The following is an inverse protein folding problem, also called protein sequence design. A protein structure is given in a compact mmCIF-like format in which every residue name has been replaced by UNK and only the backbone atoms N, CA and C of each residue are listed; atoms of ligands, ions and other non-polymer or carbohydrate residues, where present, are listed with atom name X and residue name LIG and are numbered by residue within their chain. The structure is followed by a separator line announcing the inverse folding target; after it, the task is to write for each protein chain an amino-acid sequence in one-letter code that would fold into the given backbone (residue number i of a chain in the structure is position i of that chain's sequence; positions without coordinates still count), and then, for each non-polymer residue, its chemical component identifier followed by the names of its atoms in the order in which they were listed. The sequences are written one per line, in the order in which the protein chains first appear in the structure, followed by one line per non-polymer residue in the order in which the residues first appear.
data_IF_904488945389
#
_entry.id   IF_904488945389
#
_cell.length_a   1.000
_cell.length_b   1.000
_cell.length_c   1.000
_cell.angle_alpha   90.00
_cell.angle_beta   90.00
_cell.angle_gamma   90.00
#
_symmetry.space_group_name_H-M   'P 1'
#
loop_
_entity.id
_entity.type
_entity.pdbx_description
1 polymer ?
#
# COMPACT_ATOMS: atom_id res chain seq x y z
N UNK A 1 -12.49 -17.68 22.71
CA UNK A 1 -13.47 -17.10 23.35
C UNK A 1 -13.07 -15.38 23.21
N UNK A 2 -13.86 -13.94 23.05
CA UNK A 2 -13.34 -13.12 23.24
C UNK A 2 -13.90 -12.21 24.26
N UNK A 3 -13.22 -10.83 24.91
CA UNK A 3 -14.21 -10.14 25.56
C UNK A 3 -15.37 -9.57 25.66
N UNK A 4 -16.57 -9.93 26.16
CA UNK A 4 -17.72 -9.73 25.49
C UNK A 4 -18.39 -8.04 25.73
N UNK A 5 -17.53 -7.64 26.82
CA UNK A 5 -17.64 -6.16 27.48
C UNK A 5 -16.79 -5.08 26.50
N UNK A 6 -17.67 -4.19 25.43
CA UNK A 6 -16.08 -3.21 24.78
C UNK A 6 -15.56 -2.48 25.34
N UNK A 7 -16.64 -1.33 26.53
CA UNK A 7 -16.15 -0.71 26.97
C UNK A 7 -14.99 -0.74 27.91
N UNK A 8 -15.06 -2.21 28.69
CA UNK A 8 -13.96 -2.61 29.79
C UNK A 8 -13.63 -4.49 29.82
N UNK A 9 -13.38 -4.34 28.32
CA UNK A 9 -12.88 -6.15 28.25
C UNK A 9 -12.33 -6.43 29.97
N UNK A 10 -11.88 -6.31 30.77
CA UNK A 10 -11.54 -7.11 32.05
C UNK A 10 -12.83 -6.52 32.97
N UNK A 11 -13.56 -6.23 32.94
CA UNK A 11 -14.86 -6.07 33.55
C UNK A 11 -14.95 -7.38 34.53
N UNK A 12 -15.24 -7.40 35.63
CA UNK A 12 -15.36 -8.29 36.39
C UNK A 12 -16.98 -8.13 36.65
N UNK A 13 -18.14 -9.27 36.33
CA UNK A 13 -19.29 -9.29 36.60
C UNK A 13 -19.66 -9.84 37.82
N UNK A 14 -18.80 -10.07 38.75
CA UNK A 14 -19.00 -10.70 39.87
C UNK A 14 -18.70 -9.00 40.96
N UNK A 15 -18.50 -8.06 40.88
CA UNK A 15 -17.76 -6.86 41.25
C UNK A 15 -19.17 -6.38 41.92
N UNK A 16 -19.24 -6.20 43.04
CA UNK A 16 -20.08 -5.84 43.95
C UNK A 16 -19.46 -4.53 44.60
N UNK A 17 -20.03 -3.23 44.87
CA UNK A 17 -19.50 -2.15 45.20
C UNK A 17 -20.14 -1.71 46.64
N UNK A 18 -21.21 -2.27 46.84
CA UNK A 18 -22.09 -2.74 48.21
C UNK A 18 -21.37 -3.43 48.97
N UNK A 19 -20.58 -4.13 48.90
CA UNK A 19 -20.15 -4.64 50.14
C UNK A 19 -18.84 -4.45 50.54
N UNK A 20 -17.88 -4.58 51.53
CA UNK A 20 -16.59 -4.57 52.29
C UNK A 20 -15.44 -4.51 51.30
N UNK A 21 -14.93 -3.83 51.44
CA UNK A 21 -13.32 -3.66 50.30
C UNK A 21 -13.18 -4.87 50.11
N UNK A 22 -12.59 -6.18 50.81
CA UNK A 22 -12.47 -7.44 50.95
C UNK A 22 -13.25 -8.32 50.13
N UNK A 23 -14.38 -7.77 50.04
CA UNK A 23 -15.89 -8.77 49.91
C UNK A 23 -16.27 -8.09 48.44
N UNK A 24 -15.69 -6.94 47.76
CA UNK A 24 -16.32 -6.40 46.89
C UNK A 24 -15.87 -6.79 45.53
N UNK A 25 -14.06 -7.85 45.74
CA UNK A 25 -13.39 -8.40 44.45
C UNK A 25 -13.04 -7.27 43.82
N UNK A 26 -11.85 -7.84 42.50
CA UNK A 26 -11.30 -6.91 42.03
C UNK A 26 -12.73 -6.12 41.05
N UNK A 27 -12.19 -4.77 40.44
CA UNK A 27 -13.04 -4.16 39.36
C UNK A 27 -12.69 -5.06 38.17
N UNK A 28 -11.28 -5.13 38.31
CA UNK A 28 -10.99 -5.76 36.30
C UNK A 28 -10.37 -7.17 37.09
N UNK A 29 -11.11 -8.27 36.67
CA UNK A 29 -10.59 -9.14 36.73
C UNK A 29 -10.08 -10.45 35.39
N UNK A 30 -9.21 -10.40 34.82
CA UNK A 30 -9.13 -11.47 33.62
C UNK A 30 -10.10 -12.51 33.58
N UNK A 31 -9.65 -13.57 34.93
CA UNK A 31 -10.18 -14.53 34.74
C UNK A 31 -11.61 -14.92 34.44
N UNK A 32 -12.42 -14.05 35.60
CA UNK A 32 -13.32 -13.92 35.79
C UNK A 32 -14.46 -12.72 34.83
N UNK A 33 -13.52 -11.79 33.52
CA UNK A 33 -14.03 -11.55 32.72
C UNK A 33 -15.32 -11.93 31.47
N UNK A 34 -16.35 -11.02 31.38
CA UNK A 34 -17.09 -11.96 30.47
C UNK A 34 -16.79 -12.30 28.99
N UNK A 35 -17.23 -13.27 28.77
CA UNK A 35 -16.48 -13.75 27.26
C UNK A 35 -17.97 -14.51 26.43
N UNK A 36 -17.44 -14.11 25.27
CA UNK A 36 -18.16 -14.82 24.23
C UNK A 36 -17.57 -15.38 23.08
N UNK A 37 -18.42 -16.65 22.57
CA UNK A 37 -17.54 -17.40 21.02
C UNK A 37 -17.71 -16.57 19.96
N UNK A 38 -16.69 -16.48 19.04
CA UNK A 38 -16.52 -15.84 17.69
C UNK A 38 -17.62 -16.68 17.21
N UNK A 39 -18.13 -15.56 16.20
CA UNK A 39 -19.58 -15.70 15.08
C UNK A 39 -18.84 -16.28 13.80
N UNK A 40 -19.55 -17.10 13.27
CA UNK A 40 -19.44 -17.49 11.71
C UNK A 40 -19.73 -16.85 10.87
N UNK A 41 -18.57 -16.62 10.44
CA UNK A 41 -18.63 -15.00 9.11
C UNK A 41 -18.91 -15.78 7.76
N UNK A 42 -20.21 -15.67 6.99
CA UNK A 42 -20.10 -16.33 5.78
C UNK A 42 -20.76 -15.61 5.07
N UNK A 43 -20.38 -15.32 3.54
CA UNK A 43 -20.68 -14.13 2.37
C UNK A 43 -20.42 -14.90 1.15
N UNK A 44 -21.41 -15.22 0.36
CA UNK A 44 -21.86 -15.09 -1.26
C UNK A 44 -20.50 -14.55 -1.56
N UNK A 45 -19.51 -15.08 -2.42
CA UNK A 45 -18.92 -14.05 -3.64
C UNK A 45 -19.15 -13.99 -4.85
N UNK A 46 -20.19 -13.54 -5.75
CA UNK A 46 -19.98 -13.91 -6.90
C UNK A 46 -18.95 -13.40 -8.22
N UNK A 47 -18.49 -13.78 -8.88
CA UNK A 47 -17.96 -13.50 -10.23
C UNK A 47 -18.12 -14.00 -11.21
N UNK A 48 -18.73 -12.47 -11.88
CA UNK A 48 -19.51 -12.65 -13.28
C UNK A 48 -18.34 -11.36 -14.57
N UNK A 49 -17.64 -12.47 -15.54
CA UNK A 49 -17.53 -12.05 -16.42
C UNK A 49 -17.68 -12.29 -17.84
N UNK A 50 -17.84 -11.26 -18.60
CA UNK A 50 -18.87 -11.08 -19.80
C UNK A 50 -17.84 -10.70 -20.97
N UNK A 51 -16.75 -11.77 -21.80
CA UNK A 51 -16.52 -11.11 -23.09
C UNK A 51 -17.00 -11.42 -24.39
N UNK A 52 -17.21 -10.71 -25.04
CA UNK A 52 -17.29 -10.70 -26.64
C UNK A 52 -17.08 -9.93 -27.64
N UNK A 53 -16.73 -10.69 -28.99
CA UNK A 53 -15.68 -10.16 -29.96
C UNK A 53 -16.41 -9.31 -30.49
N UNK A 54 -16.47 -7.82 -31.24
CA UNK A 54 -16.64 -7.11 -31.23
C UNK A 54 -16.27 -7.15 -32.97
N UNK A 55 -15.17 -7.53 -33.10
CA UNK A 55 -14.67 -7.71 -34.46
C UNK A 55 -13.30 -9.23 -34.33
N UNK A 56 -12.93 -9.16 -35.67
CA UNK A 56 -11.76 -10.29 -35.52
C UNK A 56 -10.33 -10.02 -34.69
N UNK A 57 -10.71 -8.66 -34.91
CA UNK A 57 -9.44 -8.27 -34.01
C UNK A 57 -9.44 -7.45 -32.61
N UNK A 58 -10.89 -7.15 -32.41
CA UNK A 58 -11.47 -6.68 -30.93
C UNK A 58 -12.20 -7.34 -30.25
N UNK A 59 -11.73 -7.57 -28.90
CA UNK A 59 -12.70 -7.77 -28.07
C UNK A 59 -13.01 -7.00 -26.36
N UNK A 60 -14.57 -6.66 -26.68
CA UNK A 60 -14.87 -5.99 -25.19
C UNK A 60 -14.82 -7.20 -24.33
N UNK A 61 -14.65 -6.20 -22.86
CA UNK A 61 -14.90 -7.19 -21.54
C UNK A 61 -15.30 -6.60 -20.84
N UNK A 62 -16.23 -7.26 -19.91
CA UNK A 62 -17.00 -6.85 -18.74
C UNK A 62 -17.13 -7.21 -17.59
N UNK A 63 -16.73 -7.26 -16.57
CA UNK A 63 -16.24 -7.86 -15.20
C UNK A 63 -16.51 -7.45 -13.93
N UNK A 64 -17.36 -8.14 -13.37
CA UNK A 64 -18.25 -7.92 -12.07
C UNK A 64 -17.51 -8.79 -11.33
N UNK A 65 -17.36 -8.66 -9.80
CA UNK A 65 -16.75 -9.20 -9.14
C UNK A 65 -16.83 -9.00 -7.66
N UNK A 66 -16.90 -9.62 -6.46
CA UNK A 66 -16.93 -9.11 -4.90
C UNK A 66 -16.43 -10.02 -4.47
N UNK A 67 -14.99 -9.05 -3.98
CA UNK A 67 -14.03 -9.80 -3.30
C UNK A 67 -13.99 -9.35 -1.44
N UNK A 68 -13.51 -10.13 -0.95
CA UNK A 68 -13.32 -10.32 0.85
C UNK A 68 -11.85 -10.40 1.06
N UNK A 69 -11.58 -9.77 2.01
CA UNK A 69 -10.21 -9.41 2.63
C UNK A 69 -10.72 -9.78 4.14
N UNK A 70 -9.52 -11.30 4.43
CA UNK A 70 -9.63 -11.14 5.87
C UNK A 70 -9.06 -10.10 7.11
N UNK A 71 -9.60 -9.68 8.28
CA UNK A 71 -8.70 -9.15 8.97
C UNK A 71 -7.27 -9.43 9.41
N UNK A 72 -5.81 -8.61 8.75
CA UNK A 72 -4.61 -9.23 9.85
C UNK A 72 -5.17 -9.71 11.08
N UNK A 73 -3.96 -11.13 11.43
CA UNK A 73 -3.65 -11.58 12.38
C UNK A 73 -3.66 -10.73 13.71
N UNK A 74 -2.98 -9.36 13.41
CA UNK A 74 -2.47 -8.65 14.35
C UNK A 74 -3.43 -7.75 14.91
N UNK A 75 -4.30 -7.33 14.16
CA UNK A 75 -5.47 -6.35 14.38
C UNK A 75 -6.61 -7.74 15.09
N UNK A 76 -6.61 -8.58 14.89
CA UNK A 76 -7.43 -9.85 15.52
C UNK A 76 -7.20 -10.54 16.86
N UNK A 77 -5.67 -10.85 16.95
CA UNK A 77 -5.49 -11.31 18.03
C UNK A 77 -4.32 -10.57 19.00
N UNK A 78 -3.51 -9.64 18.48
CA UNK A 78 -2.53 -9.08 19.51
C UNK A 78 -2.72 -8.00 20.18
N UNK A 79 -2.18 -8.37 21.38
CA UNK A 79 -2.65 -7.58 22.64
C UNK A 79 -1.35 -7.21 23.05
N UNK A 80 -1.20 -5.98 24.16
CA UNK A 80 -0.44 -5.98 24.85
C UNK A 80 -0.55 -4.88 26.02
N UNK A 81 -0.18 -5.69 26.94
CA UNK A 81 -0.61 -5.38 28.21
C UNK A 81 0.87 -4.77 29.24
N UNK A 82 0.27 -3.77 30.03
CA UNK A 82 1.15 -3.10 30.82
C UNK A 82 1.89 -3.39 31.61
N UNK A 83 3.06 -3.21 32.59
CA UNK A 83 3.30 -3.79 34.00
C UNK A 83 2.19 -4.40 34.70
N UNK A 84 1.37 -3.56 35.14
CA UNK A 84 0.47 -3.63 35.66
C UNK A 84 -0.79 -4.53 35.70
N UNK A 85 -0.55 -5.19 34.54
CA UNK A 85 -1.25 -5.92 34.30
C UNK A 85 -3.18 -5.25 33.38
N UNK A 86 -2.24 -4.20 33.05
CA UNK A 86 -3.60 -3.13 31.96
C UNK A 86 -3.66 -3.59 30.55
N UNK A 87 -4.53 -3.39 29.84
CA UNK A 87 -4.13 -3.75 28.56
C UNK A 87 -4.47 -2.00 28.06
N UNK A 88 -3.47 -2.09 26.93
CA UNK A 88 -2.92 -0.90 26.29
C UNK A 88 -3.51 -1.38 25.01
N UNK A 89 -3.49 -2.67 24.12
CA UNK A 89 -3.60 -3.14 23.02
C UNK A 89 -4.67 -4.04 22.97
N UNK A 90 -5.86 -4.09 22.56
CA UNK A 90 -6.55 -5.29 22.42
C UNK A 90 -6.94 -5.16 20.90
N UNK A 91 -6.58 -6.87 20.07
CA UNK A 91 -7.12 -7.04 19.27
C UNK A 91 -8.44 -7.40 19.16
N UNK A 92 -9.56 -7.00 18.08
CA UNK A 92 -10.75 -7.54 17.81
C UNK A 92 -11.17 -8.47 16.92
N UNK A 93 -11.49 -9.60 17.76
CA UNK A 93 -11.57 -11.01 16.96
C UNK A 93 -13.16 -10.74 16.49
N UNK A 94 -14.25 -9.59 16.40
CA UNK A 94 -15.50 -8.98 16.29
C UNK A 94 -15.17 -8.42 14.49
N UNK A 95 -13.56 -7.87 14.24
CA UNK A 95 -13.61 -7.30 13.20
C UNK A 95 -14.29 -8.63 12.22
N UNK A 96 -15.27 -7.60 10.69
CA UNK A 96 -15.74 -8.25 9.82
C UNK A 96 -14.63 -8.03 8.96
N UNK A 97 -14.29 -8.72 8.10
CA UNK A 97 -13.49 -8.30 6.79
C UNK A 97 -14.21 -7.96 6.29
N UNK A 98 -13.34 -7.29 5.24
CA UNK A 98 -13.47 -6.16 4.26
C UNK A 98 -13.54 -6.31 3.33
N UNK A 99 -14.85 -5.81 2.67
CA UNK A 99 -15.55 -6.35 1.17
C UNK A 99 -15.37 -5.49 0.15
N UNK A 100 -15.15 -5.68 -1.06
CA UNK A 100 -14.88 -4.68 -2.26
C UNK A 100 -15.54 -5.66 -3.04
N UNK A 101 -16.88 -4.31 -3.55
CA UNK A 101 -17.18 -4.35 -4.93
C UNK A 101 -16.98 -4.18 -6.39
N UNK A 102 -16.29 -4.63 -7.17
CA UNK A 102 -15.50 -4.50 -8.25
C UNK A 102 -16.12 -4.77 -9.38
N UNK A 103 -16.31 -3.41 -10.36
CA UNK A 103 -16.52 -3.32 -11.66
C UNK A 103 -15.33 -2.74 -12.91
N UNK A 104 -15.50 -3.83 -13.83
CA UNK A 104 -14.46 -3.67 -14.66
C UNK A 104 -14.86 -3.73 -16.15
N UNK A 105 -15.03 -2.72 -16.88
CA UNK A 105 -15.24 -2.20 -18.81
C UNK A 105 -14.24 -2.25 -19.22
N UNK A 106 -13.72 -3.03 -20.80
CA UNK A 106 -12.51 -2.11 -21.36
C UNK A 106 -13.01 -3.23 -22.94
N UNK A 107 -12.11 -2.40 -23.41
CA UNK A 107 -12.08 -2.76 -25.01
C UNK A 107 -9.88 -3.16 -25.44
N UNK A 108 -9.95 -4.12 -26.03
CA UNK A 108 -8.99 -4.56 -26.09
C UNK A 108 -8.81 -5.00 -27.90
N UNK A 109 -8.26 -3.62 -28.74
CA UNK A 109 -7.91 -4.12 -29.93
C UNK A 109 -6.62 -4.40 -30.56
N UNK A 110 -6.26 -5.64 -31.57
CA UNK A 110 -4.88 -5.43 -32.33
C UNK A 110 -5.23 -5.39 -33.53
N UNK A 111 -3.86 -4.21 -33.89
CA UNK A 111 -3.85 -3.76 -34.99
C UNK A 111 -2.54 -4.67 -35.79
N UNK A 112 -2.81 -4.34 -36.78
CA UNK A 112 -1.49 -4.55 -37.83
C UNK A 112 0.00 -4.47 -37.37
N UNK A 113 0.82 -5.12 -37.71
CA UNK A 113 2.32 -5.09 -37.12
C UNK A 113 2.70 -5.24 -36.10
N UNK A 114 1.44 -6.02 -35.33
CA UNK A 114 1.51 -6.69 -33.79
C UNK A 114 1.49 -5.23 -33.12
N UNK A 115 0.76 -4.38 -33.16
CA UNK A 115 0.44 -3.26 -32.04
C UNK A 115 -1.07 -3.69 -31.64
N UNK A 116 -0.96 -3.54 -30.29
CA UNK A 116 -2.46 -4.07 -29.40
C UNK A 116 -2.36 -2.76 -28.36
N UNK A 117 -3.52 -2.10 -28.35
CA UNK A 117 -4.28 -1.08 -27.51
C UNK A 117 -5.03 -1.70 -26.47
N UNK A 118 -5.08 -1.70 -25.05
CA UNK A 118 -5.94 -2.21 -23.96
C UNK A 118 -6.64 -0.63 -23.67
N UNK A 119 -7.72 -0.80 -23.98
CA UNK A 119 -8.48 0.47 -22.99
C UNK A 119 -9.57 -0.04 -21.81
N UNK A 120 -8.88 0.13 -20.63
CA UNK A 120 -10.36 -0.15 -19.30
C UNK A 120 -10.54 0.82 -18.13
N UNK A 121 -11.70 1.42 -17.96
CA UNK A 121 -12.10 1.61 -16.53
C UNK A 121 -12.65 0.49 -15.53
N UNK A 122 -12.31 1.42 -14.36
CA UNK A 122 -12.79 0.20 -13.46
C UNK A 122 -13.59 1.35 -12.07
N UNK A 123 -14.11 0.32 -11.50
CA UNK A 123 -14.25 0.85 -10.07
C UNK A 123 -14.65 -0.01 -8.93
N UNK A 124 -14.21 0.69 -7.84
CA UNK A 124 -13.95 -0.54 -6.40
C UNK A 124 -14.85 0.42 -5.68
N UNK A 125 -16.22 -0.29 -5.17
CA UNK A 125 -16.40 0.20 -3.42
C UNK A 125 -16.28 -0.62 -2.62
N UNK A 126 -15.39 -0.29 -1.52
CA UNK A 126 -14.85 -0.96 -0.59
C UNK A 126 -15.55 -0.78 0.87
N UNK A 127 -15.90 -1.90 1.48
CA UNK A 127 -16.49 -1.57 2.73
C UNK A 127 -16.28 -2.32 3.92
N UNK A 128 -16.51 -1.72 4.79
CA UNK A 128 -15.73 -2.29 6.36
C UNK A 128 -14.02 -2.30 6.48
N UNK A 129 -13.83 -0.99 5.72
CA UNK A 129 -12.39 -0.84 6.35
C UNK A 129 -12.20 -0.76 7.90
N UNK A 130 -11.09 -1.14 8.41
CA UNK A 130 -10.26 -1.24 9.95
C UNK A 130 -9.84 0.01 10.16
N UNK A 131 -10.27 1.02 10.83
CA UNK A 131 -9.75 1.92 11.62
C UNK A 131 -9.45 1.84 13.01
N UNK A 132 -8.55 2.61 13.36
CA UNK A 132 -8.02 2.19 15.60
C UNK A 132 -9.00 3.14 16.03
N UNK A 133 -9.44 2.65 17.54
CA UNK A 133 -10.52 3.45 18.00
C UNK A 133 -10.15 3.06 19.41
N UNK A 134 -10.60 4.31 20.57
CA UNK A 134 -9.98 3.80 21.67
C UNK A 134 -11.43 4.08 22.44
N UNK A 135 -11.88 2.91 23.64
CA UNK A 135 -12.90 3.04 24.50
C UNK A 135 -11.83 3.50 25.78
N UNK A 136 -13.14 4.18 26.64
CA UNK A 136 -12.83 4.28 27.41
C UNK A 136 -14.42 3.90 28.20
N UNK A 137 -13.55 3.44 29.64
CA UNK A 137 -14.91 2.30 30.67
C UNK A 137 -15.27 3.75 31.58
N UNK A 138 -16.01 3.57 32.18
CA UNK A 138 -16.62 4.53 33.53
C UNK A 138 -15.25 4.55 34.70
N UNK A 139 -14.54 4.06 34.64
CA UNK A 139 -13.40 4.05 35.58
C UNK A 139 -12.03 5.37 34.76
N UNK A 140 -12.73 5.73 33.55
CA UNK A 140 -11.93 6.46 32.60
C UNK A 140 -10.51 5.40 31.95
N UNK A 141 -10.05 4.27 32.40
CA UNK A 141 -9.87 3.53 31.82
C UNK A 141 -9.51 3.47 30.70
N UNK A 142 -8.53 3.36 29.72
CA UNK A 142 -8.50 3.90 28.15
C UNK A 142 -7.59 2.36 27.46
N UNK A 143 -8.33 1.66 26.43
CA UNK A 143 -7.39 0.67 25.74
C UNK A 143 -7.90 1.11 24.14
N UNK A 144 -6.88 0.49 23.29
CA UNK A 144 -6.67 0.77 21.89
C UNK A 144 -7.08 -0.43 21.60
N UNK A 145 -7.92 -0.35 20.32
CA UNK A 145 -8.53 -1.16 19.66
C UNK A 145 -8.70 -1.30 18.13
N UNK A 146 -9.31 -1.79 16.79
CA UNK A 146 -9.81 -1.66 16.00
C UNK A 146 -11.21 -1.98 15.24
N UNK A 147 -11.46 -1.34 15.15
CA UNK A 147 -12.96 -1.38 14.34
C UNK A 147 -13.42 -1.26 13.20
N UNK A 148 -14.80 -1.67 12.46
CA UNK A 148 -15.09 -1.63 11.05
C UNK A 148 -16.00 -0.59 10.83
N UNK A 149 -15.31 0.89 10.42
CA UNK A 149 -15.85 2.06 9.87
C UNK A 149 -15.73 2.86 8.97
N UNK A 150 -14.72 2.00 7.91
CA UNK A 150 -14.64 3.32 7.23
C UNK A 150 -14.80 2.60 5.48
N UNK A 151 -15.00 3.61 4.46
CA UNK A 151 -15.20 2.98 3.33
C UNK A 151 -14.03 3.69 2.23
N UNK A 152 -14.09 2.98 1.25
CA UNK A 152 -13.22 3.74 0.22
C UNK A 152 -13.94 3.34 -1.45
N UNK A 153 -13.65 4.73 -1.79
CA UNK A 153 -14.21 4.72 -3.37
C UNK A 153 -12.61 4.42 -4.41
N UNK A 154 -12.86 3.45 -5.23
CA UNK A 154 -11.79 3.84 -5.80
C UNK A 154 -11.87 3.64 -7.65
N UNK A 155 -11.87 4.82 -8.30
CA UNK A 155 -11.73 4.55 -9.44
C UNK A 155 -10.49 5.10 -10.41
N UNK A 156 -10.65 4.82 -11.43
CA UNK A 156 -9.51 4.72 -12.47
C UNK A 156 -9.64 3.82 -13.69
N UNK A 157 -8.74 4.16 -14.92
CA UNK A 157 -8.86 3.61 -15.79
C UNK A 157 -7.34 3.58 -15.99
N UNK A 158 -6.96 2.52 -17.00
CA UNK A 158 -6.06 2.29 -17.61
C UNK A 158 -5.82 1.92 -19.06
N UNK A 159 -4.80 2.89 -19.65
CA UNK A 159 -4.55 2.42 -20.84
C UNK A 159 -3.23 1.69 -21.03
N UNK A 160 -3.13 0.54 -22.00
CA UNK A 160 -1.69 -0.26 -22.14
C UNK A 160 -1.47 0.04 -23.72
N UNK A 161 -0.66 0.69 -24.33
CA UNK A 161 -0.24 0.20 -25.87
C UNK A 161 1.13 -0.80 -25.98
N UNK A 162 0.71 -1.87 -26.73
CA UNK A 162 1.86 -2.77 -26.65
C UNK A 162 1.99 -2.96 -28.38
N UNK A 163 3.83 -3.35 -28.01
CA UNK A 163 3.94 -3.49 -29.38
C UNK A 163 5.08 -4.62 -29.37
N UNK A 164 4.90 -5.69 -30.26
CA UNK A 164 5.11 -7.01 -29.91
C UNK A 164 6.03 -7.64 -30.74
N UNK A 165 6.06 -7.07 -32.28
CA UNK A 165 6.47 -7.54 -33.22
C UNK A 165 7.75 -6.70 -33.74
N UNK A 166 8.47 -7.22 -34.77
CA UNK A 166 9.46 -6.68 -35.40
C UNK A 166 11.39 -6.59 -34.19
N UNK A 167 11.47 -5.51 -34.86
CA UNK A 167 13.25 -4.90 -34.06
C UNK A 167 12.96 -4.48 -32.97
N UNK A 168 12.34 -3.09 -33.27
CA UNK A 168 11.17 -2.64 -32.11
C UNK A 168 10.37 -3.32 -31.60
N UNK A 169 9.99 -3.32 -29.96
CA UNK A 169 9.31 -4.19 -29.34
C UNK A 169 9.12 -2.99 -28.07
N UNK A 170 8.01 -3.02 -27.15
CA UNK A 170 8.18 -2.41 -25.93
C UNK A 170 6.48 -2.51 -25.75
N UNK A 171 5.90 -1.98 -24.63
CA UNK A 171 4.98 -1.04 -23.90
C UNK A 171 4.34 0.55 -23.57
N UNK A 172 3.69 0.92 -23.44
CA UNK A 172 3.61 1.44 -22.87
C UNK A 172 2.45 1.46 -21.71
N UNK A 173 2.21 2.10 -20.58
CA UNK A 173 0.95 1.59 -19.74
C UNK A 173 1.08 2.36 -18.62
N UNK A 174 0.00 3.10 -18.66
CA UNK A 174 -0.78 4.18 -17.69
C UNK A 174 -1.60 4.17 -17.05
N UNK A 175 -2.08 4.32 -15.87
CA UNK A 175 -2.87 4.11 -15.28
C UNK A 175 -3.34 5.47 -14.11
N UNK A 176 -4.36 5.69 -14.28
CA UNK A 176 -5.18 6.89 -13.84
C UNK A 176 -5.93 6.15 -12.67
N UNK A 177 -5.93 6.35 -11.44
CA UNK A 177 -6.47 6.20 -9.89
C UNK A 177 -6.79 7.04 -8.86
N UNK A 178 -8.27 7.42 -8.61
CA UNK A 178 -8.37 8.17 -7.29
C UNK A 178 -8.82 7.17 -6.23
N UNK A 179 -7.96 6.93 -5.28
CA UNK A 179 -8.84 6.22 -4.19
C UNK A 179 -9.04 7.59 -3.10
N UNK A 180 -10.25 7.42 -2.88
CA UNK A 180 -10.55 8.59 -2.03
C UNK A 180 -11.52 7.48 -0.88
N UNK A 181 -11.73 7.93 0.49
CA UNK A 181 -12.09 7.42 1.32
C UNK A 181 -12.26 8.20 3.14
N UNK A 182 -13.03 7.83 3.70
CA UNK A 182 -12.75 8.02 5.25
C UNK A 182 -11.21 8.19 5.22
N UNK A 183 -10.75 8.74 6.65
CA UNK A 183 -9.41 9.26 6.37
C UNK A 183 -9.18 8.36 7.38
N UNK A 184 -8.22 7.29 7.39
CA UNK A 184 -7.74 6.33 7.82
C UNK A 184 -6.09 6.25 8.30
N UNK A 185 -6.21 7.38 8.83
CA UNK A 185 -4.57 7.29 9.30
C UNK A 185 -4.70 7.28 11.14
N UNK A 186 -3.49 6.32 11.77
CA UNK A 186 -2.86 6.13 13.08
C UNK A 186 -3.01 7.42 13.49
N UNK A 187 -2.03 8.50 13.20
CA UNK A 187 -1.76 10.07 13.12
C UNK A 187 -2.96 11.00 13.50
N UNK A 188 -4.24 10.84 13.04
CA UNK A 188 -4.90 11.64 12.72
C UNK A 188 -6.53 11.10 13.66
N UNK A 189 -6.77 11.69 15.07
CA UNK A 189 -7.68 11.73 15.69
C UNK A 189 -8.68 10.41 14.91
N UNK A 190 -8.16 9.46 15.78
CA UNK A 190 -8.58 8.07 16.46
C UNK A 190 -10.06 8.15 16.67
N UNK A 191 -11.19 7.45 16.36
CA UNK A 191 -12.18 7.73 17.23
C UNK A 191 -12.25 7.04 18.61
N UNK A 192 -12.97 7.64 19.33
CA UNK A 192 -13.33 7.40 21.01
C UNK A 192 -14.46 7.50 21.30
N UNK A 193 -14.75 6.30 22.18
CA UNK A 193 -16.30 6.05 22.90
C UNK A 193 -16.04 6.08 24.22
N UNK A 194 -17.17 6.75 25.25
CA UNK A 194 -16.75 6.66 26.27
C UNK A 194 -18.30 6.35 26.85
N UNK A 195 -18.19 4.97 27.58
CA UNK A 195 -18.94 4.32 28.76
C UNK A 195 -19.63 5.55 29.42
N UNK A 196 -19.36 6.38 30.12
CA UNK A 196 -19.71 7.43 31.00
C UNK A 196 -19.02 8.79 30.58
N UNK A 197 -19.54 9.59 29.79
CA UNK A 197 -18.84 10.65 29.57
C UNK A 197 -19.01 11.46 30.49
N UNK A 198 -17.91 12.65 30.69
CA UNK A 198 -18.44 13.49 32.17
C UNK A 198 -19.22 14.77 31.32
N UNK A 199 -19.71 15.81 32.18
CA UNK A 199 -20.64 16.61 31.80
C UNK A 199 -20.37 17.37 30.98
N UNK A 200 -20.92 17.20 29.61
CA UNK A 200 -20.61 18.52 28.68
C UNK A 200 -19.90 18.19 27.94
N UNK A 201 -19.32 16.18 27.73
CA UNK A 201 -18.83 15.54 27.26
C UNK A 201 -19.58 14.92 25.89
N UNK A 202 -19.68 14.51 24.77
CA UNK A 202 -20.08 13.62 24.02
C UNK A 202 -19.81 12.41 24.08
N UNK A 203 -21.00 11.20 24.07
CA UNK A 203 -20.24 9.81 24.40
C UNK A 203 -19.51 9.16 23.16
N UNK A 204 -19.88 9.66 22.21
CA UNK A 204 -18.80 9.41 21.10
C UNK A 204 -18.06 10.19 20.23
N UNK A 205 -16.78 10.46 20.02
CA UNK A 205 -15.73 11.55 19.47
C UNK A 205 -15.51 10.89 17.91
N UNK A 206 -16.74 11.17 17.10
CA UNK A 206 -16.20 11.05 15.77
C UNK A 206 -15.55 12.19 14.72
N UNK A 207 -14.37 11.73 14.26
CA UNK A 207 -13.75 12.73 13.23
C UNK A 207 -14.58 13.10 12.43
N UNK A 208 -14.70 14.68 11.41
CA UNK A 208 -16.12 14.76 10.76
C UNK A 208 -15.59 13.77 9.83
N UNK A 209 -16.74 13.09 8.97
CA UNK A 209 -16.87 12.61 7.77
C UNK A 209 -16.10 13.29 6.58
N UNK A 210 -14.89 13.15 5.99
CA UNK A 210 -14.37 13.77 5.06
C UNK A 210 -13.78 13.16 3.66
N UNK A 211 -14.47 13.04 2.97
CA UNK A 211 -13.40 12.37 1.88
C UNK A 211 -12.44 12.75 1.14
N UNK A 212 -11.35 11.92 1.62
CA UNK A 212 -9.99 12.20 1.33
C UNK A 212 -9.33 11.15 0.50
N UNK A 213 -8.10 11.56 -0.19
CA UNK A 213 -7.04 10.51 -0.79
C UNK A 213 -6.58 9.76 0.08
N UNK A 214 -6.58 8.28 0.13
CA UNK A 214 -6.35 7.35 0.73
C UNK A 214 -4.83 7.50 0.71
N UNK A 215 -3.71 7.19 1.30
CA UNK A 215 -1.83 7.16 1.79
C UNK A 215 -1.91 6.19 0.45
N UNK A 216 -2.42 5.27 0.15
CA UNK A 216 -1.84 4.39 -1.22
C UNK A 216 -2.00 5.09 -2.58
N UNK A 217 -3.39 6.33 -2.08
CA UNK A 217 -3.39 6.71 -3.66
C UNK A 217 -2.32 6.93 -4.70
N UNK A 218 -2.10 7.02 -5.84
CA UNK A 218 -0.95 7.05 -6.96
C UNK A 218 -1.55 7.80 -7.89
N UNK A 219 -2.16 8.89 -7.90
CA UNK A 219 -3.16 9.09 -8.90
C UNK A 219 -2.72 9.10 -10.56
N UNK A 220 -1.12 9.28 -10.49
CA UNK A 220 -1.20 8.53 -12.20
C UNK A 220 0.59 7.78 -11.78
N UNK A 221 0.02 6.72 -12.70
CA UNK A 221 1.58 5.75 -12.65
C UNK A 221 1.91 5.20 -14.26
N UNK A 222 2.57 5.66 -14.12
CA UNK A 222 2.90 5.11 -16.11
C UNK A 222 4.71 4.25 -16.18
N UNK A 223 4.42 3.58 -16.63
CA UNK A 223 5.68 2.13 -17.06
C UNK A 223 5.55 1.99 -18.63
N UNK A 224 6.82 2.67 -19.12
CA UNK A 224 7.82 2.94 -20.28
C UNK A 224 8.33 1.09 -20.58
N UNK A 225 8.48 0.96 -21.58
CA UNK A 225 9.76 -0.15 -21.85
C UNK A 225 9.59 -0.46 -23.34
N UNK A 226 10.65 -0.14 -23.81
CA UNK A 226 11.00 -0.01 -24.93
C UNK A 226 12.81 -0.92 -25.42
N UNK A 227 12.53 -1.85 -26.25
CA UNK A 227 13.36 -2.76 -26.79
C UNK A 227 13.45 -2.65 -28.74
N UNK A 228 14.97 -2.78 -28.56
CA UNK A 228 15.42 -2.71 -30.27
C UNK A 228 16.37 -3.84 -30.20
N UNK A 229 16.02 -4.53 -30.73
CA UNK A 229 16.78 -5.87 -31.04
C UNK A 229 17.31 -6.00 -32.61
N UNK A 230 18.73 -5.70 -33.05
CA UNK A 230 19.27 -5.95 -34.22
C UNK A 230 18.96 -7.44 -34.75
N UNK A 231 19.04 -7.67 -36.38
CA UNK A 231 18.96 -8.53 -36.41
C UNK A 231 20.74 -9.20 -36.65
N UNK A 232 20.77 -10.58 -37.05
CA UNK A 232 22.13 -11.10 -36.65
C UNK A 232 23.42 -10.44 -38.01
N UNK A 233 22.72 -9.83 -39.32
CA UNK A 233 23.87 -8.83 -40.01
C UNK A 233 23.53 -7.86 -39.76
N UNK A 234 23.33 -7.02 -39.02
CA UNK A 234 22.99 -5.61 -38.61
C UNK A 234 24.22 -4.74 -38.62
N UNK A 235 24.30 -3.58 -39.59
CA UNK A 235 25.69 -2.54 -39.57
C UNK A 235 26.44 -3.48 -40.56
N UNK A 236 27.82 -2.69 -40.16
CA UNK A 236 29.45 -2.85 -40.88
C UNK A 236 29.84 -4.63 -40.13
N UNK A 237 30.38 -5.07 -41.63
CA UNK A 237 31.14 -6.11 -41.47
C UNK A 237 32.54 -6.05 -40.65
N UNK A 238 33.02 -6.07 -39.80
CA UNK A 238 34.53 -6.79 -39.55
C UNK A 238 35.22 -8.19 -39.24
N UNK A 239 35.91 -8.56 -40.41
CA UNK A 239 36.11 -9.76 -40.71
C UNK A 239 34.76 -10.67 -41.23
N UNK A 240 34.29 -11.90 -40.47
CA UNK A 240 33.63 -12.50 -40.76
C UNK A 240 32.72 -12.24 -39.11
N UNK A 241 32.24 -10.69 -38.70
CA UNK A 241 31.80 -10.82 -37.88
C UNK A 241 31.22 -9.70 -37.71
N UNK A 242 29.92 -9.46 -37.15
CA UNK A 242 28.98 -8.23 -37.09
C UNK A 242 28.89 -7.98 -36.49
N UNK A 243 29.35 -6.40 -35.80
CA UNK A 243 29.61 -5.96 -33.80
C UNK A 243 28.33 -5.65 -33.61
N UNK A 244 27.32 -4.69 -35.20
CA UNK A 244 26.03 -4.53 -34.50
C UNK A 244 25.21 -5.56 -34.64
N UNK A 245 25.35 -7.04 -34.84
CA UNK A 245 24.34 -8.19 -34.99
C UNK A 245 23.81 -8.28 -33.81
N UNK A 246 22.79 -9.20 -33.22
CA UNK A 246 22.59 -9.67 -32.04
C UNK A 246 22.43 -9.08 -31.08
N UNK A 247 22.64 -7.43 -31.13
CA UNK A 247 22.11 -7.01 -30.02
C UNK A 247 20.99 -6.75 -29.69
N UNK A 248 20.75 -6.42 -28.30
CA UNK A 248 19.38 -5.75 -27.61
C UNK A 248 19.53 -4.66 -26.52
N UNK A 249 18.80 -3.67 -26.81
CA UNK A 249 19.21 -2.89 -25.85
C UNK A 249 17.66 -2.63 -25.44
N UNK A 250 17.51 -2.38 -24.31
CA UNK A 250 15.81 -2.56 -23.43
C UNK A 250 16.20 -1.54 -22.09
N UNK A 251 15.36 -0.43 -22.75
CA UNK A 251 15.10 0.79 -21.47
C UNK A 251 14.10 0.89 -20.93
N UNK A 252 13.79 0.96 -20.01
CA UNK A 252 12.50 0.70 -18.94
C UNK A 252 12.70 2.02 -17.85
N UNK A 253 11.27 2.57 -17.95
CA UNK A 253 11.44 4.21 -17.42
C UNK A 253 9.59 4.30 -16.64
N UNK A 254 9.92 4.07 -15.05
CA UNK A 254 8.56 4.28 -14.41
C UNK A 254 8.52 5.47 -13.99
N UNK A 255 7.36 6.25 -13.77
CA UNK A 255 7.04 7.20 -13.43
C UNK A 255 5.80 7.11 -12.16
N UNK A 256 5.81 8.08 -11.09
CA UNK A 256 4.99 7.56 -10.18
C UNK A 256 4.69 8.69 -9.27
N UNK A 257 3.25 9.56 -9.36
CA UNK A 257 2.95 10.71 -8.61
C UNK A 257 3.32 9.93 -7.21
N UNK A 258 3.82 11.37 -6.44
CA UNK A 258 3.51 11.05 -4.72
C UNK A 258 1.79 10.45 -4.36
N UNK A 259 2.40 10.34 -3.13
CA UNK A 259 0.83 9.32 -2.23
C UNK A 259 0.96 10.18 -1.09
N UNK A 260 -0.28 10.74 -1.05
CA UNK A 260 -0.93 12.15 -0.16
C UNK A 260 -0.26 11.48 0.71
N UNK A 261 -0.21 12.46 1.85
CA UNK A 261 0.10 12.67 3.79
C UNK A 261 -0.23 13.92 4.48
N UNK A 262 -0.44 13.85 5.76
CA UNK A 262 -0.75 14.74 6.41
C UNK A 262 0.42 15.88 7.12
N UNK A 263 0.28 16.79 7.21
CA UNK A 263 1.00 17.89 7.53
C UNK A 263 0.10 19.16 8.22
N UNK A 264 -0.20 18.93 9.25
CA UNK A 264 -0.79 19.69 10.75
C UNK A 264 -0.14 20.20 11.48
N UNK A 265 0.75 21.48 11.85
CA UNK A 265 1.67 21.65 12.57
C UNK A 265 0.65 22.78 13.83
N UNK A 266 -0.48 23.26 13.06
CA UNK A 266 -1.42 24.43 13.33
C UNK A 266 -2.42 23.21 14.40
N UNK A 267 -2.69 22.46 13.87
CA UNK A 267 -3.65 21.49 14.42
C UNK A 267 -4.96 22.11 14.26
N UNK A 268 -5.42 22.33 12.86
CA UNK A 268 -6.10 22.80 12.09
C UNK A 268 -7.23 21.54 11.39
N UNK A 269 -6.99 20.47 12.07
CA UNK A 269 -7.26 18.84 11.40
C UNK A 269 -7.30 18.88 10.13
N UNK A 270 -5.58 19.37 9.76
CA UNK A 270 -5.93 18.81 8.17
C UNK A 270 -5.12 17.46 7.69
N UNK A 271 -5.72 17.00 6.97
CA UNK A 271 -5.92 15.49 6.86
C UNK A 271 -5.26 15.48 4.96
N UNK A 272 -4.12 14.87 4.88
CA UNK A 272 -3.68 14.08 2.89
C UNK A 272 -3.42 15.33 2.60
N UNK A 273 -3.24 16.69 3.00
CA UNK A 273 -3.39 18.16 2.67
C UNK A 273 -1.60 18.33 1.46
N UNK A 274 -0.96 17.06 1.57
CA UNK A 274 0.72 16.93 0.73
C UNK A 274 0.53 15.92 0.08
N UNK A 275 1.77 15.94 -0.72
CA UNK A 275 1.93 14.61 -1.45
C UNK A 275 3.33 14.56 -1.25
N UNK A 276 4.10 13.14 -1.05
CA UNK A 276 4.76 12.50 -1.46
C UNK A 276 6.19 13.48 -2.47
N UNK A 277 7.58 13.47 -3.38
CA UNK A 277 8.14 13.63 -3.65
C UNK A 277 7.77 12.46 -5.28
N UNK A 278 7.11 13.09 -6.45
CA UNK A 278 7.15 11.76 -7.10
C UNK A 278 8.43 11.09 -8.28
N UNK A 279 7.98 9.67 -7.95
CA UNK A 279 9.33 8.47 -7.90
C UNK A 279 9.61 8.22 -9.40
N UNK A 280 10.75 8.22 -9.42
CA UNK A 280 11.03 7.74 -11.04
C UNK A 280 12.21 7.10 -10.55
N UNK A 281 12.43 6.08 -12.04
CA UNK A 281 13.42 5.06 -12.00
C UNK A 281 13.30 4.59 -13.36
N UNK A 282 14.55 4.78 -13.73
CA UNK A 282 14.69 5.10 -15.08
C UNK A 282 16.12 3.63 -14.86
N UNK A 283 15.88 2.33 -16.03
CA UNK A 283 16.79 1.14 -16.34
C UNK A 283 17.65 0.76 -17.62
N UNK A 284 18.23 0.42 -17.87
CA UNK A 284 18.44 -0.14 -18.91
C UNK A 284 19.39 -1.33 -18.63
N UNK A 285 19.11 -2.40 -20.37
CA UNK A 285 19.95 -3.31 -20.37
C UNK A 285 19.90 -3.78 -21.67
N UNK A 286 21.21 -3.94 -21.90
CA UNK A 286 22.11 -4.00 -23.01
C UNK A 286 22.57 -5.89 -23.10
N UNK A 287 21.91 -6.42 -24.37
CA UNK A 287 23.03 -7.54 -24.57
C UNK A 287 23.61 -7.92 -25.77
N UNK A 288 24.16 -8.52 -26.07
CA UNK A 288 24.97 -8.95 -26.76
C UNK A 288 25.07 -10.49 -27.37
N UNK A 289 24.62 -11.31 -27.94
CA UNK A 289 24.53 -12.14 -28.06
C UNK A 289 25.34 -13.41 -29.11
N UNK A 290 26.92 -13.83 -28.92
CA UNK A 290 27.85 -14.11 -29.76
C UNK A 290 27.85 -15.55 -29.54
N UNK A 291 27.86 -16.38 -31.02
CA UNK A 291 28.01 -17.48 -31.07
C UNK A 291 29.44 -18.10 -31.35
N UNK A 292 30.18 -18.80 -29.86
CA UNK A 292 31.00 -19.21 -30.29
C UNK A 292 31.66 -20.73 -30.47
N UNK A 293 31.93 -21.54 -31.74
CA UNK A 293 31.53 -23.03 -31.75
C UNK A 293 30.07 -23.08 -31.73
N UNK A 294 29.60 -23.96 -30.27
CA UNK A 294 28.75 -24.86 -30.13
C UNK A 294 28.26 -23.88 -29.19
N UNK A 295 28.46 -22.79 -28.81
CA UNK A 295 28.08 -22.60 -26.97
C UNK A 295 27.41 -20.66 -28.04
N UNK A 296 26.44 -20.59 -27.04
CA UNK A 296 25.54 -19.11 -27.14
C UNK A 296 26.52 -18.49 -25.70
N UNK A 297 27.35 -17.57 -26.27
CA UNK A 297 27.40 -16.67 -25.04
C UNK A 297 27.01 -15.25 -25.45
N UNK A 298 26.23 -14.94 -23.92
CA UNK A 298 25.56 -13.59 -24.09
C UNK A 298 26.10 -12.97 -23.07
N UNK A 299 26.84 -11.86 -23.14
CA UNK A 299 27.22 -10.56 -22.16
C UNK A 299 26.26 -9.70 -22.51
N UNK A 300 25.90 -9.38 -21.26
CA UNK A 300 24.88 -8.18 -20.30
C UNK A 300 25.09 -7.13 -19.51
N UNK A 301 25.19 -6.14 -19.94
CA UNK A 301 25.52 -4.75 -19.41
C UNK A 301 24.23 -4.24 -18.63
N UNK A 302 23.79 -3.93 -17.44
CA UNK A 302 22.55 -3.30 -16.65
C UNK A 302 22.90 -2.45 -16.02
N UNK A 303 22.11 -1.22 -16.09
CA UNK A 303 21.96 -0.22 -15.43
C UNK A 303 20.60 0.12 -14.53
N UNK A 304 20.87 0.09 -12.95
CA UNK A 304 19.91 0.49 -12.28
C UNK A 304 19.82 1.83 -11.88
N UNK A 305 18.54 2.57 -11.82
CA UNK A 305 18.47 3.47 -11.15
C UNK A 305 19.42 4.81 -11.64
N UNK A 306 19.36 4.96 -13.25
CA UNK A 306 19.90 5.95 -13.67
C UNK A 306 20.07 6.93 -13.40
N UNK A 307 18.79 7.45 -12.85
CA UNK A 307 19.08 9.18 -12.63
C UNK A 307 19.26 9.21 -11.04
N UNK A 308 19.44 7.85 -10.01
CA UNK A 308 20.23 8.28 -9.05
C UNK A 308 19.12 9.03 -8.02
N UNK A 309 17.54 9.05 -8.42
CA UNK A 309 16.90 8.98 -7.60
C UNK A 309 16.34 8.25 -6.05
N UNK A 310 16.41 9.57 -4.97
CA UNK A 310 15.86 8.82 -3.77
C UNK A 310 14.62 8.67 -3.60
N UNK A 311 14.39 7.34 -2.77
CA UNK A 311 12.58 7.28 -3.02
C UNK A 311 13.08 6.88 -1.03
N UNK A 312 12.04 7.37 -1.02
CA UNK A 312 11.97 7.63 1.24
C UNK A 312 10.60 6.63 1.19
N UNK A 313 11.26 5.99 2.45
CA UNK A 313 9.99 5.09 3.17
C UNK A 313 8.80 6.01 3.43
N UNK A 314 7.41 5.78 2.67
CA UNK A 314 6.21 6.27 3.17
C UNK A 314 5.96 6.22 4.71
N UNK A 315 5.71 5.32 5.10
CA UNK A 315 5.71 5.25 6.75
C UNK A 315 6.79 5.80 7.60
N UNK A 316 8.10 5.41 7.38
CA UNK A 316 8.81 6.20 8.24
C UNK A 316 9.17 7.59 7.97
N UNK A 317 8.94 7.93 7.04
CA UNK A 317 9.08 9.58 6.15
C UNK A 317 8.04 10.41 6.75
N UNK A 318 6.67 9.90 6.56
CA UNK A 318 5.55 10.89 5.98
C UNK A 318 4.52 10.54 7.11
N UNK A 319 4.75 9.36 7.51
CA UNK A 319 3.42 9.02 8.50
C UNK A 319 4.69 8.42 10.18
N UNK A 320 4.84 9.81 10.14
CA UNK A 320 6.18 9.58 11.98
C UNK A 320 5.63 10.91 12.25
N UNK A 321 5.77 10.92 13.75
CA UNK A 321 5.67 12.11 14.35
C UNK A 321 6.84 13.32 14.01
N UNK A 322 7.89 12.52 14.17
CA UNK A 322 8.93 12.95 14.20
C UNK A 322 9.63 13.42 12.77
N UNK A 323 9.66 12.30 11.54
CA UNK A 323 10.28 12.69 10.43
C UNK A 323 9.51 13.52 9.49
N UNK A 324 8.08 13.83 9.57
CA UNK A 324 7.45 14.52 8.89
C UNK A 324 7.42 15.86 8.76
N UNK A 325 7.45 16.31 10.17
CA UNK A 325 8.15 17.82 10.52
C UNK A 325 9.52 18.03 10.17
N UNK A 326 10.17 16.94 10.46
CA UNK A 326 11.49 17.09 9.79
C UNK A 326 11.85 17.51 8.20
N UNK A 327 11.01 16.86 7.36
CA UNK A 327 10.77 16.54 6.14
C UNK A 327 10.25 17.68 5.28
N UNK A 328 9.33 18.91 6.40
CA UNK A 328 8.63 19.73 6.03
C UNK A 328 9.89 20.93 6.54
N UNK A 329 10.41 20.99 7.38
CA UNK A 329 11.05 22.35 8.43
C UNK A 329 12.26 22.19 8.02
N UNK A 330 13.14 20.60 7.63
CA UNK A 330 14.56 21.03 7.57
C UNK A 330 14.95 19.36 7.24
N UNK A 331 14.97 19.84 5.16
CA UNK A 331 14.96 18.77 4.57
C UNK A 331 16.04 18.12 4.54
N UNK A 332 17.40 19.03 4.89
CA UNK A 332 18.95 18.72 4.47
C UNK A 332 19.36 18.21 6.15
N UNK A 333 18.88 17.42 7.36
CA UNK A 333 19.05 17.16 8.36
C UNK A 333 18.04 15.74 8.24
N UNK A 334 17.24 15.71 7.37
CA UNK A 334 16.38 14.23 7.57
C UNK A 334 16.73 13.23 7.60
N UNK A 335 17.99 13.00 6.96
CA UNK A 335 19.21 11.49 6.84
C UNK A 335 19.63 11.55 8.37
N UNK A 336 19.89 12.53 8.37
CA UNK A 336 20.68 12.44 10.37
C UNK A 336 19.56 12.48 11.21
N UNK A 337 20.13 11.46 12.42
CA UNK A 337 19.22 11.49 12.99
C UNK A 337 20.42 12.17 14.76
N UNK A 338 19.63 13.34 15.27
CA UNK A 338 20.67 14.59 15.70
C UNK A 338 20.14 14.51 17.66
N UNK A 339 18.99 13.82 17.62
CA UNK A 339 18.26 13.82 19.19
C UNK A 339 19.13 13.55 20.35
N UNK A 340 20.23 13.23 20.23
CA UNK A 340 21.67 13.31 21.36
C UNK A 340 22.71 13.81 21.23
N UNK A 341 22.93 15.04 21.16
CA UNK A 341 23.51 15.30 20.90
C UNK A 341 24.88 15.24 21.91
N UNK A 342 26.42 14.95 21.45
CA UNK A 342 27.00 15.41 20.04
C UNK A 342 26.88 14.26 18.86
N UNK A 343 26.09 13.03 19.53
CA UNK A 343 26.04 11.78 18.30
C UNK A 343 25.15 12.68 17.39
N UNK A 344 25.52 12.18 16.17
CA UNK A 344 25.01 12.00 14.80
C UNK A 344 25.22 10.90 14.32
N UNK A 345 23.59 10.30 13.72
CA UNK A 345 23.20 8.91 12.90
C UNK A 345 23.07 8.92 11.96
N UNK A 346 23.45 8.19 10.88
CA UNK A 346 22.54 8.41 9.80
C UNK A 346 21.18 7.63 9.92
N UNK A 347 20.58 8.08 9.36
CA UNK A 347 19.07 7.45 9.20
C UNK A 347 19.04 6.89 7.46
N UNK A 348 20.00 6.82 6.66
CA UNK A 348 19.71 6.27 5.71
C UNK A 348 19.08 5.21 5.14
N UNK A 349 19.46 3.81 5.80
CA UNK A 349 19.53 2.95 5.48
C UNK A 349 18.05 2.50 6.03
N UNK A 350 17.38 3.41 7.03
CA UNK A 350 15.70 3.27 8.02
C UNK A 350 14.71 4.30 7.02
N UNK A 351 15.56 5.20 6.16
CA UNK A 351 14.46 5.92 5.59
C UNK A 351 14.72 6.36 4.41
N UNK A 352 15.56 5.53 3.28
CA UNK A 352 15.86 5.41 1.94
C UNK A 352 15.18 4.06 1.57
N UNK A 353 14.67 3.88 0.97
CA UNK A 353 13.33 3.04 0.24
C UNK A 353 14.03 2.01 -1.13
N UNK A 354 15.20 2.50 -1.47
CA UNK A 354 15.72 2.19 -2.65
C UNK A 354 17.20 2.29 -2.98
N UNK A 355 17.56 1.19 -3.43
CA UNK A 355 19.46 1.50 -3.80
C UNK A 355 19.73 2.27 -4.68
N UNK A 356 20.90 3.19 -4.50
CA UNK A 356 21.66 4.59 -5.48
C UNK A 356 21.66 3.47 -6.99
N UNK A 357 22.33 4.77 -8.09
CA UNK A 357 22.60 4.15 -8.67
C UNK A 357 23.78 2.83 -8.98
N UNK A 358 23.21 1.93 -9.84
CA UNK A 358 24.79 1.21 -10.22
C UNK A 358 24.08 0.15 -11.10
N UNK A 359 25.16 -0.47 -11.78
CA UNK A 359 25.67 -1.07 -12.98
C UNK A 359 26.13 -2.75 -12.30
N UNK A 360 25.14 -3.23 -13.18
CA UNK A 360 25.74 -4.62 -13.37
C UNK A 360 26.35 -5.41 -14.69
N UNK A 361 27.55 -6.09 -14.91
CA UNK A 361 27.70 -6.77 -16.02
C UNK A 361 27.92 -8.27 -15.79
N UNK A 362 27.68 -8.99 -16.68
CA UNK A 362 27.15 -11.05 -16.46
C UNK A 362 27.68 -10.91 -17.89
N UNK A 363 27.93 -12.34 -17.99
CA UNK A 363 28.23 -13.52 -19.28
C UNK A 363 26.81 -14.47 -18.93
N UNK A 364 26.12 -14.88 -19.93
CA UNK A 364 25.49 -15.72 -19.84
C UNK A 364 25.90 -17.13 -21.01
N UNK A 365 26.66 -18.33 -20.25
CA UNK A 365 27.08 -19.36 -21.32
C UNK A 365 25.67 -20.39 -21.76
N UNK A 366 25.14 -20.39 -22.33
CA UNK A 366 23.93 -21.36 -23.07
C UNK A 366 24.96 -22.74 -23.76
N UNK A 367 25.04 -23.99 -22.73
CA UNK A 367 25.60 -25.25 -23.53
C UNK A 367 24.42 -25.53 -24.02
#
# INVERSE_FOLDING_TARGET
NYFADVYSPLRNPKYDPSKPYLERGLYYDRELALREKSKLYNRFQPRVGISFPVSETSVFHLNYGTFTQRPSFNQVFYNQITSFNEIQILGNPRLKPENTKAYDIGLVNAFPYGLKLDVSAYYKDVTNLIETAFYYDEQQSVYQTYINRDYADIKGFHISLEKADGQLRGYIRYNYEAAKGKSSNDLSASVIYFEKPAEGQEPVILPKPEDVYLDYDRTHKAIFNLRYKTLKEEGFKVGDFYPLGNLSLSVTFKIYTGRPYTWDITGQGLKYNKRTPTETDLRFRLEKTIRVVKTNMTICAEGFNLLNTQVYNYSRTFNDERNTPKYELDRGNLLTYDEYAPFVTSQEVYLINNQPRYFRLGVILNF
#
